data_IF_192047509608
#
_entry.id   IF_192047509608
#
_cell.length_a   1.000
_cell.length_b   1.000
_cell.length_c   1.000
_cell.angle_alpha   90.00
_cell.angle_beta   90.00
_cell.angle_gamma   90.00
#
_symmetry.space_group_name_H-M   'P 1'
#
loop_
_entity.id
_entity.type
_entity.pdbx_description
1 polymer ?
#
# COMPACT_ATOMS: atom_id res chain seq x y z
N UNK A 1 4.39 -7.51 30.50
CA UNK A 1 4.05 -6.23 31.03
C UNK A 1 2.34 -5.68 30.31
N UNK A 2 2.01 -5.71 29.04
CA UNK A 2 0.87 -5.11 28.91
C UNK A 2 -0.32 -6.36 28.97
N UNK A 3 0.43 -7.29 28.42
CA UNK A 3 -1.47 -8.77 29.05
C UNK A 3 -0.98 -8.73 30.64
N UNK A 4 0.28 -8.67 31.52
CA UNK A 4 -0.25 -8.37 32.81
C UNK A 4 -0.86 -7.07 33.66
N UNK A 5 -0.95 -5.98 32.51
CA UNK A 5 -1.46 -4.88 33.02
C UNK A 5 -3.17 -4.82 32.75
N UNK A 6 -3.29 -6.03 32.24
CA UNK A 6 -4.73 -6.47 31.41
C UNK A 6 -5.07 -6.92 33.00
N UNK A 7 -4.85 -7.69 33.61
CA UNK A 7 -5.05 -8.22 35.23
C UNK A 7 -5.46 -7.66 35.57
N UNK A 8 -5.37 -6.08 36.01
CA UNK A 8 -5.37 -5.17 36.83
C UNK A 8 -6.44 -4.11 35.93
N UNK A 9 -6.19 -4.00 35.17
CA UNK A 9 -7.15 -2.88 34.05
C UNK A 9 -8.31 -3.69 33.57
N UNK A 10 -9.40 -4.06 34.50
CA UNK A 10 -10.21 -4.63 33.60
C UNK A 10 -11.00 -4.24 32.80
N UNK A 11 -12.22 -4.23 31.86
CA UNK A 11 -13.00 -3.70 30.96
C UNK A 11 -14.84 -3.09 32.17
N UNK A 12 -14.16 -3.81 33.51
CA UNK A 12 -15.65 -3.48 34.28
C UNK A 12 -14.81 -1.76 34.94
N UNK A 13 -13.94 -2.40 35.36
CA UNK A 13 -13.01 -1.50 37.03
C UNK A 13 -12.46 -0.28 35.93
N UNK A 14 -11.84 -0.31 35.38
CA UNK A 14 -11.05 0.90 34.38
C UNK A 14 -11.02 0.76 32.80
N UNK A 15 -12.38 1.08 32.41
CA UNK A 15 -13.16 0.47 30.98
C UNK A 15 -11.76 1.32 29.88
N UNK A 16 -11.02 2.01 30.46
CA UNK A 16 -10.48 3.05 29.33
C UNK A 16 -8.94 2.89 29.60
N UNK A 17 -8.52 2.42 30.73
CA UNK A 17 -6.97 2.39 30.69
C UNK A 17 -6.93 0.66 30.33
N UNK A 18 -8.11 -0.06 30.19
CA UNK A 18 -8.01 -1.19 29.64
C UNK A 18 -7.67 -1.44 27.87
N UNK A 19 -9.17 -0.62 27.44
CA UNK A 19 -9.20 -0.31 25.95
C UNK A 19 -7.71 0.64 25.46
N UNK A 20 -6.90 1.35 26.21
CA UNK A 20 -5.69 1.85 25.92
C UNK A 20 -4.94 0.99 26.30
N UNK A 21 -4.83 -0.37 27.06
CA UNK A 21 -3.89 -0.98 26.88
C UNK A 21 -3.77 -2.22 25.95
N UNK A 22 -4.96 -2.52 25.67
CA UNK A 22 -5.74 -3.32 24.50
C UNK A 22 -4.96 -2.49 23.17
N UNK A 23 -5.26 -1.15 22.75
CA UNK A 23 -4.59 -0.35 21.72
C UNK A 23 -2.72 -0.70 21.61
N UNK A 24 -2.44 -0.65 23.00
CA UNK A 24 -1.03 -0.72 22.86
C UNK A 24 -0.52 -2.25 22.73
N UNK A 25 -1.31 -3.34 23.09
CA UNK A 25 -1.11 -4.45 22.89
C UNK A 25 -1.20 -5.23 21.24
N UNK A 26 -2.41 -4.37 20.45
CA UNK A 26 -2.21 -4.84 18.73
C UNK A 26 -1.73 -3.89 18.48
N UNK A 27 -0.60 -2.80 18.84
CA UNK A 27 0.57 -2.44 17.92
C UNK A 27 1.84 -2.70 18.40
N UNK A 28 1.83 -3.33 19.40
CA UNK A 28 2.83 -4.61 19.65
C UNK A 28 3.02 -5.81 19.37
N UNK A 29 1.50 -6.85 18.70
CA UNK A 29 1.53 -7.53 18.12
C UNK A 29 1.72 -7.27 16.25
N UNK A 30 1.27 -6.39 16.44
CA UNK A 30 1.29 -5.60 14.43
C UNK A 30 2.31 -5.07 14.23
N UNK A 31 3.61 -5.35 14.89
CA UNK A 31 4.88 -4.50 15.08
C UNK A 31 6.01 -6.13 14.77
N UNK A 32 5.25 -7.15 15.86
CA UNK A 32 5.91 -8.54 16.24
C UNK A 32 6.05 -9.31 15.15
N UNK A 33 4.38 -9.22 14.28
CA UNK A 33 3.63 -9.96 13.56
C UNK A 33 4.04 -9.52 11.84
N UNK A 34 4.14 -8.15 11.86
CA UNK A 34 5.17 -8.00 10.44
C UNK A 34 6.80 -8.35 10.38
N UNK A 35 7.13 -8.05 11.54
CA UNK A 35 8.76 -8.52 11.29
C UNK A 35 8.86 -9.85 11.59
N UNK A 36 7.90 -10.95 11.67
CA UNK A 36 8.28 -11.83 11.43
C UNK A 36 7.54 -12.63 10.72
N UNK A 37 7.09 -11.72 9.70
CA UNK A 37 5.63 -12.36 8.44
C UNK A 37 4.76 -13.22 9.17
N UNK A 38 4.26 -13.07 10.90
CA UNK A 38 3.56 -13.89 11.47
C UNK A 38 1.98 -13.54 11.36
N UNK A 39 1.15 -14.26 10.25
CA UNK A 39 -0.36 -14.25 10.38
C UNK A 39 -0.98 -13.89 11.81
N UNK A 40 -0.76 -14.95 12.57
CA UNK A 40 -1.07 -15.10 13.81
C UNK A 40 -0.92 -14.57 15.26
N UNK A 41 0.21 -13.73 14.85
CA UNK A 41 0.43 -12.60 15.53
C UNK A 41 -0.50 -11.46 15.03
N UNK A 42 -0.31 -11.03 13.91
CA UNK A 42 -1.35 -10.01 13.06
C UNK A 42 -2.86 -9.95 13.91
N UNK A 43 -3.51 -11.58 13.59
CA UNK A 43 -4.40 -12.19 14.00
C UNK A 43 -4.80 -11.06 15.71
N UNK A 44 -3.75 -11.74 16.38
CA UNK A 44 -3.82 -11.30 17.89
C UNK A 44 -4.12 -9.75 18.09
N UNK A 45 -2.97 -9.16 17.09
CA UNK A 45 -3.34 -7.27 17.10
C UNK A 45 -4.44 -7.07 16.56
N UNK A 46 -5.64 -7.82 15.64
CA UNK A 46 -6.67 -7.41 14.84
C UNK A 46 -7.91 -7.56 15.79
N UNK A 47 -7.45 -8.46 17.05
CA UNK A 47 -8.39 -8.60 18.01
C UNK A 47 -8.01 -7.90 19.42
N UNK A 48 -7.19 -7.28 19.47
CA UNK A 48 -6.44 -6.24 20.42
C UNK A 48 -7.32 -4.84 20.18
N UNK A 49 -7.16 -4.26 18.77
CA UNK A 49 -7.85 -3.48 18.39
C UNK A 49 -9.17 -3.30 18.20
N UNK A 50 -9.73 -4.33 18.01
CA UNK A 50 -11.46 -4.51 18.09
C UNK A 50 -11.93 -4.66 19.46
N UNK A 51 -11.26 -5.23 20.30
CA UNK A 51 -11.30 -5.43 21.73
C UNK A 51 -11.37 -3.70 22.30
N UNK A 52 -10.10 -2.50 21.99
CA UNK A 52 -10.30 -1.50 22.34
C UNK A 52 -11.55 -0.76 21.74
N UNK A 53 -11.61 -0.89 20.62
CA UNK A 53 -13.17 -0.13 19.88
C UNK A 53 -14.29 -0.48 20.78
N UNK A 54 -14.30 -1.45 21.20
CA UNK A 54 -15.76 -1.56 22.24
C UNK A 54 -15.88 -0.66 23.25
N UNK A 55 -14.36 0.25 23.79
CA UNK A 55 -14.59 0.81 25.00
C UNK A 55 -14.69 2.99 24.33
N UNK A 56 -13.61 2.49 22.95
CA UNK A 56 -13.86 3.57 21.89
C UNK A 56 -14.90 3.97 21.21
N UNK A 57 -15.47 4.08 21.42
CA UNK A 57 -17.12 4.56 20.62
C UNK A 57 -16.77 5.35 19.84
N UNK A 58 -17.05 5.60 18.76
CA UNK A 58 -17.03 6.92 17.65
C UNK A 58 -18.12 8.39 18.69
N UNK A 59 -18.80 7.93 19.41
CA UNK A 59 -19.58 9.34 20.38
C UNK A 59 -18.71 9.77 21.23
N UNK A 60 -18.38 8.63 21.93
CA UNK A 60 -17.56 9.22 23.45
C UNK A 60 -16.09 9.54 23.23
N UNK A 61 -15.34 8.88 22.36
CA UNK A 61 -14.13 8.97 21.64
C UNK A 61 -13.69 9.00 19.91
N UNK A 62 -14.02 9.81 19.73
CA UNK A 62 -13.89 9.95 18.28
C UNK A 62 -12.68 9.78 17.63
N UNK A 63 -12.10 10.51 18.48
CA UNK A 63 -10.55 10.35 17.89
C UNK A 63 -9.92 9.00 17.84
N UNK A 64 -9.70 8.65 19.38
CA UNK A 64 -9.37 6.74 19.57
C UNK A 64 -9.82 6.03 19.17
N UNK A 65 -11.15 6.32 18.74
CA UNK A 65 -12.03 5.45 18.03
C UNK A 65 -11.01 5.11 16.61
N UNK A 66 -10.94 6.49 15.86
CA UNK A 66 -10.38 6.56 14.39
C UNK A 66 -9.07 6.16 14.22
N UNK A 67 -8.27 5.92 15.69
CA UNK A 67 -7.08 5.86 15.36
C UNK A 67 -6.72 4.58 15.35
N UNK A 68 -8.20 3.95 16.07
CA UNK A 68 -8.03 2.40 16.34
C UNK A 68 -8.98 1.54 15.36
N UNK A 69 -9.56 2.54 14.87
CA UNK A 69 -9.61 2.00 13.44
C UNK A 69 -8.22 2.07 11.66
N UNK A 70 -8.06 3.16 11.65
CA UNK A 70 -6.52 3.30 10.85
C UNK A 70 -6.10 2.12 11.81
N UNK A 71 -5.39 2.10 12.69
CA UNK A 71 -4.67 0.72 13.04
C UNK A 71 -5.07 -0.76 12.47
N UNK A 72 -6.13 -0.58 12.87
CA UNK A 72 -6.83 -1.95 12.27
C UNK A 72 -6.90 -2.24 11.32
N UNK A 73 -6.81 -1.37 10.28
CA UNK A 73 -6.70 -1.19 9.10
C UNK A 73 -5.23 -1.62 8.48
N UNK A 74 -4.34 -1.20 8.91
CA UNK A 74 -3.14 -1.27 8.72
C UNK A 74 -2.67 -2.65 8.85
N UNK A 75 -2.76 -3.39 10.09
CA UNK A 75 -2.83 -4.64 10.41
C UNK A 75 -3.61 -5.43 9.71
N UNK A 76 -5.13 -5.48 9.13
CA UNK A 76 -5.79 -6.61 7.73
C UNK A 76 -5.20 -5.83 6.54
N UNK A 77 -4.68 -5.03 6.06
CA UNK A 77 -3.32 -4.59 5.30
C UNK A 77 -2.15 -6.29 5.01
N UNK A 78 -1.63 -5.90 6.20
CA UNK A 78 -0.59 -6.81 5.99
C UNK A 78 -0.91 -8.33 6.21
N UNK A 79 -2.19 -8.68 7.17
CA UNK A 79 -2.47 -10.25 6.63
C UNK A 79 -3.14 -10.29 5.29
N UNK A 80 -3.45 -9.34 4.64
CA UNK A 80 -4.03 -9.35 3.37
C UNK A 80 -2.35 -9.75 2.30
N UNK A 81 -1.66 -9.28 2.99
CA UNK A 81 -0.21 -9.43 2.03
C UNK A 81 0.68 -11.08 2.61
N UNK A 82 -0.25 -11.29 3.54
CA UNK A 82 0.56 -12.75 3.92
C UNK A 82 -0.57 -14.04 3.84
N UNK A 83 -1.56 -14.25 3.37
CA UNK A 83 -2.95 -14.93 2.92
C UNK A 83 -3.42 -14.68 1.52
N UNK A 84 -4.10 -15.48 0.83
CA UNK A 84 -4.57 -15.14 -0.07
C UNK A 84 -6.28 -14.86 0.11
N UNK A 85 -6.88 -14.31 0.76
CA UNK A 85 -7.96 -13.72 1.41
C UNK A 85 -8.17 -12.26 0.92
N UNK A 86 -9.02 -11.98 0.01
CA UNK A 86 -9.20 -10.53 -0.33
C UNK A 86 -10.04 -9.82 0.61
N UNK A 87 -10.62 -10.94 1.40
CA UNK A 87 -11.64 -10.23 2.43
C UNK A 87 -10.68 -9.27 3.72
N UNK A 88 -9.62 -9.58 3.68
CA UNK A 88 -8.70 -8.74 4.48
C UNK A 88 -8.81 -7.38 3.63
N UNK A 89 -8.07 -7.48 2.62
CA UNK A 89 -8.27 -5.47 1.99
C UNK A 89 -9.30 -5.37 1.81
N UNK A 90 -10.88 -5.78 1.65
CA UNK A 90 -12.31 -5.40 2.16
C UNK A 90 -12.22 -4.99 3.54
N UNK A 91 -12.24 -5.48 4.67
CA UNK A 91 -12.02 -4.88 6.05
C UNK A 91 -11.11 -3.91 6.63
N UNK A 92 -9.68 -3.75 5.73
CA UNK A 92 -8.79 -2.70 5.30
C UNK A 92 -9.28 -1.39 5.13
N UNK A 93 -10.12 -1.24 3.72
CA UNK A 93 -10.43 -0.48 3.61
C UNK A 93 -11.79 -0.05 4.19
N UNK A 94 -12.59 -1.18 4.37
CA UNK A 94 -13.86 -0.47 5.91
C UNK A 94 -13.06 -0.13 6.82
N UNK A 95 -11.93 -0.27 7.39
CA UNK A 95 -11.88 0.41 8.77
C UNK A 95 -11.09 1.72 8.24
N UNK A 96 -9.81 2.31 7.32
CA UNK A 96 -9.47 3.28 6.75
C UNK A 96 -10.53 4.26 6.58
N UNK A 97 -11.68 3.41 6.05
CA UNK A 97 -13.25 4.63 6.16
C UNK A 97 -13.72 5.21 6.91
N UNK A 98 -13.76 3.70 8.36
CA UNK A 98 -14.34 4.43 9.52
C UNK A 98 -13.43 5.46 10.08
N UNK A 99 -12.31 5.28 10.69
CA UNK A 99 -11.20 6.46 10.73
C UNK A 99 -11.31 7.66 9.61
N UNK A 100 -11.59 7.78 8.67
CA UNK A 100 -11.78 9.02 7.97
C UNK A 100 -13.02 9.59 7.97
N UNK A 101 -13.78 8.94 8.96
CA UNK A 101 -14.82 9.88 9.74
C UNK A 101 -14.74 10.78 10.74
N UNK A 102 -14.00 10.75 11.17
CA UNK A 102 -13.24 11.53 12.18
C UNK A 102 -12.50 12.28 11.69
N UNK A 103 -11.43 11.75 11.30
CA UNK A 103 -9.74 12.14 10.13
C UNK A 103 -10.47 13.53 9.45
N UNK A 104 -9.81 14.22 9.41
CA UNK A 104 -10.15 15.58 7.91
C UNK A 104 -9.23 16.28 7.85
N UNK A 105 -9.30 16.69 6.63
CA UNK A 105 -8.06 17.57 6.22
C UNK A 105 -8.27 18.61 7.28
N UNK A 106 -8.90 19.12 7.62
CA UNK A 106 -8.65 20.52 8.09
C UNK A 106 -8.34 20.95 9.68
N UNK A 107 -8.72 19.22 10.37
CA UNK A 107 -8.30 19.07 11.85
C UNK A 107 -7.61 18.21 11.94
N UNK A 108 -7.47 17.66 11.35
CA UNK A 108 -6.61 16.26 11.28
C UNK A 108 -5.89 16.14 9.95
N UNK A 109 -5.18 16.87 9.58
CA UNK A 109 -4.14 16.76 7.74
C UNK A 109 -3.63 15.74 7.84
N UNK A 110 -2.90 15.15 8.86
CA UNK A 110 -1.77 13.81 8.49
C UNK A 110 -2.36 13.07 8.72
N UNK A 111 -3.17 12.78 9.96
CA UNK A 111 -4.13 11.45 10.32
C UNK A 111 -5.03 10.98 9.06
N UNK A 112 -5.45 12.09 8.14
CA UNK A 112 -6.28 12.18 7.25
C UNK A 112 -5.82 11.60 6.03
N UNK A 113 -4.86 12.11 5.69
CA UNK A 113 -3.57 11.50 4.47
C UNK A 113 -3.27 10.57 4.51
N UNK A 114 -2.90 9.88 6.17
CA UNK A 114 -2.14 8.93 6.06
C UNK A 114 -3.29 7.98 5.94
N UNK A 115 -4.48 8.39 6.74
CA UNK A 115 -5.89 6.63 5.83
C UNK A 115 -6.39 6.65 4.71
N UNK A 116 -6.30 8.12 4.00
CA UNK A 116 -6.20 7.96 2.49
C UNK A 116 -5.20 7.31 1.89
N UNK A 117 -3.72 7.27 2.25
CA UNK A 117 -2.99 6.39 1.30
C UNK A 117 -3.15 5.34 1.76
N UNK A 118 -3.27 4.45 2.82
CA UNK A 118 -3.73 3.33 3.41
C UNK A 118 -4.76 2.85 2.71
N UNK A 119 -6.42 4.04 2.49
CA UNK A 119 -7.04 3.05 1.61
C UNK A 119 -7.31 2.83 0.06
N UNK A 120 -6.41 3.50 -0.42
CA UNK A 120 -5.71 3.63 -1.49
C UNK A 120 -5.25 1.92 -1.99
N UNK A 121 -3.90 1.80 -0.93
CA UNK A 121 -3.44 0.98 -0.98
C UNK A 121 -4.35 -0.29 -0.92
N UNK A 122 -5.45 -0.42 -0.21
CA UNK A 122 -6.08 -1.11 0.55
C UNK A 122 -6.49 -1.58 -0.87
N UNK A 123 -7.46 -0.69 -1.49
CA UNK A 123 -8.30 -0.72 -2.58
C UNK A 123 -7.47 -1.31 -3.97
N UNK A 124 -6.74 -0.70 -3.87
CA UNK A 124 -5.52 -1.10 -4.95
C UNK A 124 -5.14 -2.87 -5.22
N UNK A 125 -4.95 -3.66 -3.73
CA UNK A 125 -4.73 -5.04 -3.86
C UNK A 125 -6.07 -5.90 -3.27
N UNK A 126 -7.58 -4.80 -2.77
CA UNK A 126 -8.46 -5.44 -3.24
C UNK A 126 -9.01 -5.56 -4.61
N UNK A 127 -8.99 -4.81 -5.02
CA UNK A 127 -8.67 -5.33 -7.32
C UNK A 127 -7.84 -6.52 -7.29
N UNK A 128 -6.78 -6.22 -7.33
CA UNK A 128 -5.82 -7.20 -7.82
C UNK A 128 -6.50 -8.93 -7.55
N UNK A 129 -7.15 -8.92 -6.17
CA UNK A 129 -7.78 -10.24 -5.91
C UNK A 129 -9.17 -10.50 -6.75
N UNK A 130 -9.98 -9.51 -6.97
CA UNK A 130 -11.13 -9.71 -7.18
C UNK A 130 -11.56 -9.24 -8.91
N UNK A 131 -10.25 -8.55 -9.62
CA UNK A 131 -10.73 -8.03 -10.60
C UNK A 131 -11.39 -6.98 -11.35
N UNK A 132 -11.99 -6.12 -10.04
CA UNK A 132 -12.72 -4.94 -9.91
C UNK A 132 -12.18 -3.85 -10.34
N UNK A 133 -12.81 -3.16 -11.45
CA UNK A 133 -12.00 -1.57 -11.96
C UNK A 133 -12.45 -0.45 -11.14
N UNK A 134 -13.50 -0.57 -10.36
CA UNK A 134 -13.95 0.61 -9.61
C UNK A 134 -12.78 0.27 -8.22
N UNK A 135 -12.49 -0.23 -7.77
CA UNK A 135 -11.92 0.01 -6.77
C UNK A 135 -10.08 0.65 -7.00
N UNK A 136 -9.85 0.59 -8.40
CA UNK A 136 -8.68 0.75 -8.85
C UNK A 136 -9.14 2.39 -9.04
N UNK A 137 -9.82 2.67 -9.50
CA UNK A 137 -10.78 4.24 -9.96
C UNK A 137 -10.89 4.76 -8.41
N UNK A 138 -11.76 4.44 -7.33
CA UNK A 138 -11.33 4.71 -5.64
C UNK A 138 -9.69 4.53 -5.66
N UNK A 139 -8.82 3.83 -5.45
CA UNK A 139 -7.50 3.89 -5.19
C UNK A 139 -6.91 5.01 -5.52
N UNK A 140 -7.11 5.38 -7.17
CA UNK A 140 -6.33 6.40 -7.57
C UNK A 140 -6.65 7.58 -6.64
N UNK A 141 -7.92 7.83 -6.54
CA UNK A 141 -8.92 9.04 -6.03
C UNK A 141 -8.46 9.21 -4.57
N UNK A 142 -8.18 7.73 -3.85
CA UNK A 142 -7.26 8.10 -2.26
C UNK A 142 -6.32 8.47 -2.18
N UNK A 143 -5.45 8.26 -2.97
CA UNK A 143 -4.36 8.68 -2.88
C UNK A 143 -4.01 9.91 -3.58
N UNK A 144 -4.49 10.20 -4.62
CA UNK A 144 -4.98 11.72 -5.20
C UNK A 144 -4.99 12.99 -3.45
N UNK A 145 -6.19 12.19 -3.06
CA UNK A 145 -6.41 13.01 -1.84
C UNK A 145 -5.42 13.18 -0.77
N UNK A 146 -4.03 12.24 -0.37
CA UNK A 146 -3.43 11.82 0.18
C UNK A 146 -2.31 12.65 0.19
N UNK A 147 -2.56 13.41 -1.62
CA UNK A 147 -1.47 14.41 -1.81
C UNK A 147 -1.52 15.89 -1.80
N UNK A 148 -3.09 16.05 -1.43
CA UNK A 148 -3.42 16.78 -1.03
C UNK A 148 -2.62 17.95 0.31
N UNK A 149 -2.22 17.05 1.15
CA UNK A 149 -1.36 17.64 2.33
C UNK A 149 0.49 16.90 2.43
N UNK A 150 0.20 15.50 1.67
CA UNK A 150 1.26 14.67 1.51
C UNK A 150 2.36 15.60 0.18
N UNK A 151 2.89 16.74 0.14
CA UNK A 151 4.10 17.50 -0.69
C UNK A 151 4.98 16.43 -1.01
N UNK A 152 5.69 16.88 -1.66
CA UNK A 152 7.19 16.68 -2.05
C UNK A 152 8.30 17.09 -1.01
N UNK A 153 7.61 18.49 -0.92
CA UNK A 153 8.49 19.64 0.00
C UNK A 153 7.98 19.09 1.55
N UNK A 154 7.15 18.70 1.66
CA UNK A 154 6.60 18.56 3.55
C UNK A 154 6.51 17.15 3.47
N UNK A 155 6.76 16.07 2.94
CA UNK A 155 6.80 14.40 3.20
C UNK A 155 7.11 13.97 1.97
N UNK A 156 8.28 13.93 1.71
CA UNK A 156 9.15 13.75 0.59
C UNK A 156 8.67 11.67 0.09
N UNK A 157 8.98 11.28 1.01
CA UNK A 157 8.50 9.73 1.00
C UNK A 157 7.38 9.39 0.80
N UNK A 158 6.38 9.81 1.70
CA UNK A 158 4.90 9.78 1.66
C UNK A 158 4.35 10.24 0.02
N UNK A 159 4.53 11.27 -0.27
CA UNK A 159 4.55 11.86 -1.38
C UNK A 159 4.68 10.82 -2.81
N UNK A 160 6.24 9.97 -2.68
CA UNK A 160 6.49 8.88 -3.14
C UNK A 160 5.66 7.67 -3.27
N UNK A 161 5.19 7.24 -2.07
CA UNK A 161 4.58 6.31 -1.96
C UNK A 161 2.80 6.50 -2.68
N UNK A 162 2.73 7.50 -2.31
CA UNK A 162 0.70 7.97 -2.94
C UNK A 162 1.63 7.92 -4.51
N UNK A 163 2.72 8.64 -5.27
CA UNK A 163 2.42 8.36 -6.38
C UNK A 163 2.84 7.44 -7.20
N UNK A 164 3.48 5.78 -6.05
CA UNK A 164 3.52 4.94 -6.94
C UNK A 164 2.17 4.22 -6.69
N UNK A 165 1.65 4.55 -6.03
CA UNK A 165 -0.01 3.44 -5.47
C UNK A 165 -0.72 4.12 -6.42
N UNK A 166 -0.52 5.33 -7.21
CA UNK A 166 -1.48 5.89 -8.22
C UNK A 166 -1.19 5.00 -9.63
N UNK A 167 0.36 5.40 -9.98
CA UNK A 167 1.26 5.07 -11.07
C UNK A 167 0.29 3.05 -11.25
N UNK A 168 0.85 2.28 -10.13
CA UNK A 168 0.22 1.49 -9.79
C UNK A 168 -1.70 0.78 -10.35
N UNK A 169 -1.84 1.76 -9.38
CA UNK A 169 -2.95 1.87 -9.89
C UNK A 169 -4.25 2.44 -11.33
N UNK A 170 -3.67 2.54 -12.26
CA UNK A 170 -3.67 3.33 -13.66
C UNK A 170 -3.13 2.23 -14.13
N UNK A 171 -1.69 1.65 -13.99
CA UNK A 171 -1.36 0.54 -14.77
C UNK A 171 -1.77 -0.57 -15.20
N UNK A 172 -2.58 -1.32 -13.93
CA UNK A 172 -3.79 -1.88 -13.67
C UNK A 172 -5.39 -1.89 -13.97
N UNK A 173 -5.91 -0.41 -14.34
CA UNK A 173 -6.94 -0.02 -14.80
C UNK A 173 -6.62 -0.29 -16.35
N UNK A 174 -5.94 0.21 -16.93
CA UNK A 174 -5.31 -0.07 -17.95
C UNK A 174 -5.42 -1.29 -18.38
N UNK A 175 -4.54 -2.49 -18.00
CA UNK A 175 -4.81 -4.00 -18.33
C UNK A 175 -6.11 -4.69 -18.57
N UNK A 176 -6.60 -3.74 -17.10
CA UNK A 176 -8.42 -4.68 -16.74
C UNK A 176 -9.05 -4.47 -18.05
N UNK A 177 -9.04 -2.67 -18.66
CA UNK A 177 -10.04 -2.21 -19.45
C UNK A 177 -9.61 -2.47 -21.15
N UNK A 178 -7.88 -3.09 -20.90
CA UNK A 178 -7.14 -3.04 -22.56
C UNK A 178 -7.43 -1.63 -23.32
N UNK A 179 -6.36 -1.00 -22.31
CA UNK A 179 -6.82 0.37 -22.85
C UNK A 179 -5.34 1.41 -22.40
N UNK A 180 -4.80 1.91 -23.01
CA UNK A 180 -3.88 2.54 -23.10
C UNK A 180 -3.89 4.01 -22.30
N UNK A 181 -5.13 4.50 -22.15
CA UNK A 181 -5.72 5.85 -21.97
C UNK A 181 -5.10 6.08 -20.69
N UNK A 182 -4.41 5.61 -19.64
CA UNK A 182 -3.95 5.92 -18.20
C UNK A 182 -2.36 5.59 -18.34
N UNK A 183 -1.67 5.10 -19.36
CA UNK A 183 0.19 4.67 -19.57
C UNK A 183 0.68 6.11 -18.81
N UNK A 184 0.56 7.37 -20.09
CA UNK A 184 1.07 8.19 -19.48
C UNK A 184 0.61 8.58 -18.27
N UNK A 185 0.08 8.57 -17.83
CA UNK A 185 -0.32 9.38 -16.00
C UNK A 185 0.65 8.49 -15.42
N UNK A 186 0.09 6.55 -15.42
CA UNK A 186 1.13 5.92 -14.56
C UNK A 186 2.57 5.94 -14.63
N UNK A 187 3.26 6.65 -16.35
CA UNK A 187 4.79 6.52 -16.47
C UNK A 187 4.82 7.98 -15.59
N UNK A 188 4.07 8.79 -15.62
CA UNK A 188 4.51 10.37 -14.93
C UNK A 188 4.48 10.28 -13.59
N UNK A 189 3.38 9.48 -12.68
CA UNK A 189 3.73 9.25 -11.59
C UNK A 189 4.89 8.31 -10.91
N UNK A 190 5.16 6.66 -11.49
CA UNK A 190 6.41 6.13 -11.54
C UNK A 190 7.65 7.18 -11.56
N UNK A 191 7.50 8.30 -12.57
CA UNK A 191 8.74 9.11 -12.22
C UNK A 191 9.17 10.53 -11.53
N UNK A 192 7.97 10.20 -10.99
CA UNK A 192 7.57 10.98 -9.65
C UNK A 192 8.17 10.52 -9.10
N UNK A 193 8.05 9.39 -8.43
CA UNK A 193 8.20 8.66 -7.38
C UNK A 193 9.57 8.39 -7.40
N UNK A 194 10.67 8.49 -8.82
CA UNK A 194 11.70 8.44 -8.63
C UNK A 194 12.75 9.75 -8.17
N UNK A 195 12.18 10.91 -8.27
CA UNK A 195 12.22 12.13 -7.78
C UNK A 195 13.00 11.61 -5.94
N UNK A 196 12.37 10.91 -5.26
CA UNK A 196 12.13 10.49 -3.79
C UNK A 196 13.67 9.20 -3.91
N UNK A 197 13.03 7.94 -4.55
CA UNK A 197 13.72 7.15 -4.81
C UNK A 197 14.72 7.00 -5.22
N UNK A 198 15.59 7.58 -4.93
CA UNK A 198 17.14 7.14 -6.05
C UNK A 198 17.74 5.88 -5.52
N UNK A 199 18.73 5.49 -7.04
CA UNK A 199 19.46 4.60 -6.65
C UNK A 199 20.49 4.04 -5.34
N UNK A 200 20.98 5.29 -5.06
CA UNK A 200 21.80 4.98 -4.53
C UNK A 200 21.23 5.55 -2.74
N UNK A 201 19.75 5.67 -2.93
CA UNK A 201 19.75 6.35 -1.04
C UNK A 201 18.43 5.38 -0.66
N UNK A 202 17.41 4.88 -1.62
CA UNK A 202 16.80 3.85 -1.65
C UNK A 202 16.85 3.00 -2.61
N UNK A 203 17.44 2.41 -2.99
CA UNK A 203 17.65 0.77 -3.74
C UNK A 203 16.47 -0.21 -4.38
N UNK A 204 16.05 -0.41 -2.94
CA UNK A 204 14.73 -1.54 -2.95
C UNK A 204 13.48 0.16 -3.70
N UNK A 205 13.07 0.58 -3.40
CA UNK A 205 12.10 0.96 -3.66
C UNK A 205 12.17 1.80 -5.27
N UNK A 206 13.60 2.17 -5.30
CA UNK A 206 14.30 3.01 -7.13
C UNK A 206 13.96 1.71 -7.59
N UNK A 207 14.22 0.72 -7.35
CA UNK A 207 13.76 -0.83 -8.30
C UNK A 207 12.39 -1.05 -8.23
N UNK A 208 11.59 -1.29 -7.38
CA UNK A 208 10.63 -1.26 -7.67
C UNK A 208 9.38 -0.27 -8.48
N UNK A 209 10.01 1.27 -8.73
CA UNK A 209 10.06 2.22 -9.43
C UNK A 209 9.93 1.79 -10.70
N UNK A 210 11.43 1.62 -11.27
CA UNK A 210 12.05 0.96 -12.55
C UNK A 210 11.40 -0.18 -13.14
N UNK A 211 10.98 -0.84 -12.46
CA UNK A 211 10.11 -2.45 -12.52
C UNK A 211 8.48 -1.83 -13.38
N UNK A 212 7.91 -0.79 -12.47
CA UNK A 212 6.85 -0.48 -12.86
C UNK A 212 6.73 0.33 -14.06
N UNK A 213 8.14 1.10 -14.48
CA UNK A 213 8.12 1.74 -15.51
C UNK A 213 8.07 0.63 -16.87
N UNK A 214 8.84 0.03 -16.41
CA UNK A 214 9.02 -1.30 -17.29
C UNK A 214 7.92 -2.23 -17.72
N UNK A 215 7.01 -2.23 -16.93
CA UNK A 215 5.57 -2.95 -17.06
C UNK A 215 5.15 -1.89 -17.50
N UNK A 216 4.57 -0.56 -17.34
CA UNK A 216 4.11 0.12 -18.40
C UNK A 216 4.69 0.79 -19.95
N UNK A 217 5.87 0.34 -19.94
CA UNK A 217 6.51 0.80 -21.52
C UNK A 217 6.04 -1.21 -22.09
N UNK A 218 5.99 -1.96 -21.58
CA UNK A 218 5.47 -3.17 -21.81
C UNK A 218 4.30 -3.17 -22.68
N UNK A 219 3.17 -2.64 -21.46
CA UNK A 219 1.97 -2.41 -22.41
C UNK A 219 1.89 -1.54 -23.44
N UNK A 220 2.52 -0.43 -22.98
CA UNK A 220 2.51 0.76 -24.61
C UNK A 220 2.80 -0.07 -25.78
N UNK A 221 3.92 -0.76 -25.65
CA UNK A 221 4.40 -1.71 -26.66
C UNK A 221 3.33 -2.30 -26.96
N UNK A 222 2.92 -3.34 -26.63
CA UNK A 222 2.12 -4.42 -27.19
C UNK A 222 1.25 -4.31 -27.33
N UNK A 223 0.54 -2.47 -27.26
CA UNK A 223 -0.71 -1.56 -27.95
C UNK A 223 -0.56 -0.74 -29.23
N UNK A 224 0.84 -0.99 -29.41
CA UNK A 224 1.24 -1.11 -30.97
C UNK A 224 2.12 0.48 -30.64
N UNK A 225 2.61 0.59 -29.72
CA UNK A 225 4.22 1.48 -29.20
C UNK A 225 5.37 1.46 -30.59
N UNK A 226 5.21 -0.24 -30.73
CA UNK A 226 6.02 -0.47 -31.23
C UNK A 226 7.77 -0.74 -30.63
N UNK A 227 8.48 -1.56 -31.37
CA UNK A 227 9.92 -1.66 -30.68
C UNK A 227 10.56 -0.68 -29.93
N UNK A 228 10.31 0.37 -30.14
CA UNK A 228 11.15 1.30 -29.23
C UNK A 228 10.66 1.19 -27.74
N UNK A 229 9.60 0.93 -27.37
CA UNK A 229 9.02 0.89 -25.90
C UNK A 229 9.09 -0.52 -25.52
N UNK A 230 9.21 -1.58 -26.37
CA UNK A 230 9.94 -2.37 -25.99
C UNK A 230 11.28 -2.92 -25.47
N UNK A 231 12.26 -1.80 -26.10
CA UNK A 231 13.41 -1.22 -25.50
C UNK A 231 13.54 -0.69 -24.50
N UNK A 232 12.75 0.39 -23.95
CA UNK A 232 12.76 0.73 -22.84
C UNK A 232 11.85 0.14 -21.79
N UNK A 233 11.19 -0.95 -22.10
CA UNK A 233 11.26 -2.37 -21.42
C UNK A 233 11.98 -2.56 -20.77
N UNK A 234 12.79 -3.28 -21.21
CA UNK A 234 14.31 -3.85 -20.81
C UNK A 234 15.03 -3.03 -19.92
N UNK A 235 15.26 -1.84 -20.51
CA UNK A 235 16.43 -0.94 -19.91
C UNK A 235 15.70 -1.11 -18.50
N UNK A 236 14.53 -0.38 -18.59
CA UNK A 236 13.95 -0.16 -17.03
C UNK A 236 13.67 -1.60 -16.14
N UNK A 237 13.39 -2.85 -16.96
CA UNK A 237 13.77 -4.49 -16.02
C UNK A 237 15.02 -4.14 -15.50
N UNK A 238 16.37 -4.58 -16.78
CA UNK A 238 17.57 -4.52 -16.16
C UNK A 238 17.70 -3.51 -15.09
N UNK A 239 17.78 -2.52 -14.82
CA UNK A 239 17.74 -1.33 -13.82
C UNK A 239 16.68 -1.87 -12.86
N UNK A 240 15.57 -2.31 -12.84
CA UNK A 240 14.81 -2.89 -11.46
C UNK A 240 16.10 -4.26 -11.09
N UNK A 241 16.32 -5.31 -11.79
CA UNK A 241 17.08 -6.07 -11.47
C UNK A 241 19.00 -5.53 -10.82
N UNK A 242 19.11 -5.13 -11.15
CA UNK A 242 20.04 -4.13 -10.49
C UNK A 242 20.24 -4.25 -9.56
N UNK A 243 19.24 -2.81 -9.09
CA UNK A 243 18.92 -2.26 -7.90
C UNK A 243 18.39 -3.43 -6.73
N UNK A 244 17.44 -4.29 -7.02
CA UNK A 244 17.27 -5.47 -6.63
C UNK A 244 18.52 -5.70 -5.73
N UNK A 245 19.84 -6.36 -6.64
CA UNK A 245 20.90 -7.58 -6.29
C UNK A 245 21.49 -6.47 -5.36
N UNK A 246 21.78 -5.60 -5.57
CA UNK A 246 22.66 -4.12 -4.84
C UNK A 246 22.14 -4.40 -3.28
N UNK A 247 20.26 -4.09 -2.97
CA UNK A 247 19.81 -4.04 -2.39
C UNK A 247 19.71 -5.81 -1.36
N UNK A 248 20.57 -6.78 -1.89
CA UNK A 248 20.16 -7.72 -1.12
C UNK A 248 19.16 -8.73 -1.37
N UNK A 249 18.09 -7.96 -2.05
CA UNK A 249 16.71 -8.44 -2.38
C UNK A 249 16.23 -9.13 -3.74
N UNK A 250 16.70 -10.92 -3.66
CA UNK A 250 16.72 -11.22 -4.74
C UNK A 250 15.39 -11.97 -4.85
N UNK A 251 14.56 -12.32 -4.05
CA UNK A 251 13.57 -12.67 -4.83
C UNK A 251 12.27 -12.24 -6.25
N UNK A 252 12.57 -10.68 -6.18
CA UNK A 252 11.80 -10.34 -7.62
C UNK A 252 13.22 -10.21 -8.83
N UNK A 253 14.22 -11.10 -8.69
CA UNK A 253 14.48 -11.41 -9.75
C UNK A 253 14.79 -12.21 -10.87
N UNK A 254 14.14 -13.72 -10.70
CA UNK A 254 13.79 -14.62 -11.64
C UNK A 254 12.59 -14.21 -12.00
N UNK A 255 11.51 -13.01 -11.76
CA UNK A 255 10.44 -12.75 -12.11
C UNK A 255 11.02 -11.34 -13.09
N UNK A 256 11.66 -10.67 -12.97
CA UNK A 256 12.23 -9.61 -13.83
C UNK A 256 12.74 -10.53 -14.81
N UNK A 257 13.78 -11.27 -14.50
CA UNK A 257 14.51 -12.04 -15.77
C UNK A 257 13.53 -12.32 -16.57
N UNK A 258 12.64 -13.63 -16.35
CA UNK A 258 11.28 -13.77 -17.26
C UNK A 258 10.76 -12.85 -17.94
N UNK A 259 10.85 -11.56 -17.70
CA UNK A 259 9.99 -10.59 -18.01
C UNK A 259 10.62 -9.69 -19.28
N UNK A 260 12.20 -9.59 -19.32
CA UNK A 260 13.17 -9.19 -20.30
C UNK A 260 13.18 -10.21 -21.10
N UNK A 261 13.57 -11.30 -20.76
CA UNK A 261 13.25 -12.54 -22.06
C UNK A 261 11.85 -12.76 -22.62
N UNK A 262 11.06 -12.19 -22.30
CA UNK A 262 9.08 -12.16 -22.89
C UNK A 262 9.40 -11.22 -23.70
N UNK A 263 9.84 -10.26 -23.20
CA UNK A 263 9.81 -8.65 -24.08
C UNK A 263 11.40 -8.60 -25.23
N UNK A 264 12.37 -9.62 -25.02
CA UNK A 264 12.89 -9.98 -26.37
C UNK A 264 12.38 -10.93 -27.08
N UNK A 265 11.53 -11.94 -27.04
CA UNK A 265 10.97 -12.87 -27.78
C UNK A 265 9.75 -12.04 -28.71
N UNK A 266 8.97 -11.02 -27.63
CA UNK A 266 8.30 -10.28 -28.95
C UNK A 266 8.86 -9.37 -30.02
N UNK A 267 10.20 -8.91 -29.56
CA UNK A 267 10.76 -8.68 -30.34
C UNK A 267 11.48 -9.13 -31.56
N UNK A 268 11.66 -10.29 -31.32
CA UNK A 268 12.19 -11.30 -32.55
C UNK A 268 11.44 -11.82 -33.03
N UNK A 269 10.19 -12.01 -32.99
CA UNK A 269 8.88 -12.37 -33.58
C UNK A 269 8.23 -11.30 -34.74
N UNK A 270 8.67 -10.31 -35.08
CA UNK A 270 8.50 -9.32 -35.82
C UNK A 270 9.67 -8.82 -37.01
#
# INVERSE_FOLDING_TARGET
AYSDALTIFTRKRFPMDWASTQNNLGSVYQTLGQRARDPARLEQSVAAFRAARRIYTRRAFPLDWAMTAYNLGNTLQLLGGLSDKPEHYRDAAMAYRDALREYKRETTPRQWALAQAGLGSALHWLSMAEGDTKSLAESVAAHRAALEVQTFETAPVDWANAQNGIGMSLLNLGTLERSGKYLDEAEAAFQATLKVFTRESQPLQWSFAQNNLGDAHWNRASQGGGDAEYMKAIEFFENAKQGFAEAGYTIPIPLTDKKIELVKQQLAKK
#
